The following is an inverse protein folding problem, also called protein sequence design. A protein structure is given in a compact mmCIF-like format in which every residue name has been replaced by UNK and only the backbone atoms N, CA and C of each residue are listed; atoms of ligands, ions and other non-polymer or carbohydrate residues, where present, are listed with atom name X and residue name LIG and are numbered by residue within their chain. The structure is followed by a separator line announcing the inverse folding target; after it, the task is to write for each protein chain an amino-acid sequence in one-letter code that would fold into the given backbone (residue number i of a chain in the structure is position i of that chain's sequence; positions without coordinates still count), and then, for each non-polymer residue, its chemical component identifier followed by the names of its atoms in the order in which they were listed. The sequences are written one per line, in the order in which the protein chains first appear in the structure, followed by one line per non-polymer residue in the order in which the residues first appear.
data_IF_271640812431
#
_entry.id   IF_271640812431
#
_cell.length_a   1.000
_cell.length_b   1.000
_cell.length_c   1.000
_cell.angle_alpha   90.00
_cell.angle_beta   90.00
_cell.angle_gamma   90.00
#
_symmetry.space_group_name_H-M   'P 1'
#
loop_
_entity.id
_entity.type
_entity.pdbx_description
1 polymer ?
#
# COMPACT_ATOMS: atom_id res chain seq x y z
N UNK A 1 -25.36 -16.93 6.08
CA UNK A 1 -24.12 -16.78 5.73
C UNK A 1 -23.08 -17.45 6.82
N UNK A 2 -21.74 -18.40 6.57
CA UNK A 2 -21.10 -19.02 7.16
C UNK A 2 -20.05 -17.98 7.63
N UNK A 3 -20.02 -18.08 8.85
CA UNK A 3 -18.61 -17.33 9.49
C UNK A 3 -17.69 -17.00 9.23
N UNK A 4 -17.02 -18.07 8.47
CA UNK A 4 -15.73 -17.85 7.30
C UNK A 4 -15.60 -17.06 6.25
N UNK A 5 -17.22 -17.19 5.58
CA UNK A 5 -17.32 -16.32 4.84
C UNK A 5 -17.70 -14.99 4.56
N UNK A 6 -18.09 -14.40 6.20
CA UNK A 6 -18.36 -13.30 6.79
C UNK A 6 -16.89 -12.58 7.03
N UNK A 7 -16.08 -13.42 7.39
CA UNK A 7 -14.50 -12.94 7.84
C UNK A 7 -13.73 -12.57 6.10
N UNK A 8 -14.00 -13.61 5.47
CA UNK A 8 -13.47 -13.79 4.27
C UNK A 8 -13.90 -12.20 3.42
N UNK A 9 -15.38 -11.78 3.53
CA UNK A 9 -15.80 -10.36 3.15
C UNK A 9 -15.41 -9.52 3.96
N UNK A 10 -15.46 -9.36 5.15
CA UNK A 10 -14.31 -8.07 5.74
C UNK A 10 -13.18 -8.18 5.39
N UNK A 11 -12.40 -9.11 5.47
CA UNK A 11 -10.73 -9.18 5.10
C UNK A 11 -10.55 -8.67 3.78
N UNK A 12 -11.28 -8.87 2.54
CA UNK A 12 -11.60 -9.08 1.43
C UNK A 12 -11.55 -6.98 1.33
N UNK A 13 -12.59 -6.39 1.95
CA UNK A 13 -13.12 -5.11 2.35
C UNK A 13 -12.06 -3.93 2.83
N UNK A 14 -11.43 -4.57 4.07
CA UNK A 14 -10.28 -4.04 4.82
C UNK A 14 -9.00 -4.10 3.84
N UNK A 15 -8.87 -5.14 3.08
CA UNK A 15 -7.38 -4.98 2.60
C UNK A 15 -7.99 -4.22 1.05
N UNK A 16 -8.91 -4.44 0.36
CA UNK A 16 -9.06 -3.33 -0.97
C UNK A 16 -8.88 -1.63 -0.09
N UNK A 17 -9.57 -1.13 1.23
CA UNK A 17 -9.31 0.07 1.76
C UNK A 17 -8.15 -0.08 1.81
N UNK A 18 -7.39 -0.75 2.14
CA UNK A 18 -5.90 -0.52 3.04
C UNK A 18 -5.23 -0.01 1.13
N UNK A 19 -5.30 -0.63 0.31
CA UNK A 19 -4.47 -1.14 -1.07
C UNK A 19 -4.71 0.50 -1.57
N UNK A 20 -6.15 1.08 -1.80
CA UNK A 20 -6.87 2.27 -2.52
C UNK A 20 -6.19 3.28 -1.74
N UNK A 21 -5.68 3.27 -0.28
CA UNK A 21 -5.80 4.60 0.54
C UNK A 21 -3.47 4.44 0.38
N UNK A 22 -3.24 3.69 0.38
CA UNK A 22 -1.62 3.60 -0.13
C UNK A 22 -1.31 4.22 -1.47
N UNK A 23 -1.83 3.77 -2.03
CA UNK A 23 -2.07 3.95 -3.59
C UNK A 23 -2.08 5.98 -3.99
N UNK A 24 -3.26 6.24 -3.21
CA UNK A 24 -3.83 7.54 -3.06
C UNK A 24 -2.51 8.73 -2.62
N UNK A 25 -1.50 7.65 -1.68
CA UNK A 25 -0.68 8.10 -0.91
C UNK A 25 0.55 8.70 -1.61
N UNK A 26 1.03 7.01 -2.61
CA UNK A 26 1.80 7.04 -3.05
C UNK A 26 1.92 8.18 -4.29
N UNK A 27 0.81 8.36 -5.12
CA UNK A 27 0.65 9.23 -6.15
C UNK A 27 0.75 10.94 -5.44
N UNK A 28 0.22 11.10 -4.41
CA UNK A 28 -0.04 12.17 -3.75
C UNK A 28 1.70 12.15 -3.88
N UNK A 29 2.59 12.00 -3.07
CA UNK A 29 3.70 11.86 -2.36
C UNK A 29 4.93 12.01 -3.76
N UNK A 30 4.48 11.33 -4.91
CA UNK A 30 5.68 11.25 -6.45
C UNK A 30 4.58 12.80 -6.89
N UNK A 31 4.05 13.48 -6.98
CA UNK A 31 3.57 14.90 -7.58
C UNK A 31 4.05 15.18 -7.10
N UNK A 32 4.16 15.84 -5.23
CA UNK A 32 4.80 16.76 -4.41
C UNK A 32 6.43 16.32 -4.92
N UNK A 33 7.02 15.58 -5.10
CA UNK A 33 8.43 15.16 -5.22
C UNK A 33 8.82 15.56 -6.41
N UNK A 34 7.75 15.75 -7.75
CA UNK A 34 8.14 16.29 -8.95
C UNK A 34 7.61 17.83 -8.94
N UNK A 35 7.17 18.66 -8.16
CA UNK A 35 7.28 20.00 -7.99
C UNK A 35 7.95 20.55 -7.06
N UNK A 36 8.63 19.60 -6.75
CA UNK A 36 10.07 20.17 -6.12
C UNK A 36 11.68 20.21 -6.19
N UNK A 37 11.27 18.86 -7.13
CA UNK A 37 12.58 18.41 -7.84
C UNK A 37 12.91 19.58 -8.83
N UNK A 38 12.43 20.42 -9.22
CA UNK A 38 12.52 21.51 -10.08
C UNK A 38 13.24 22.53 -9.32
N UNK A 39 12.95 22.85 -8.23
CA UNK A 39 13.70 24.00 -7.07
C UNK A 39 14.50 23.46 -6.44
N UNK A 40 15.20 22.37 -6.00
CA UNK A 40 15.81 21.35 -5.22
C UNK A 40 17.10 21.08 -6.28
N UNK A 41 16.91 21.80 -7.49
CA UNK A 41 18.18 21.50 -8.59
C UNK A 41 18.97 23.12 -8.51
N UNK A 42 18.17 24.37 -8.48
CA UNK A 42 18.72 25.41 -7.86
C UNK A 42 18.96 25.58 -6.59
N UNK A 43 18.52 24.90 -5.59
CA UNK A 43 18.53 25.25 -4.42
C UNK A 43 19.69 24.95 -3.51
N UNK A 44 20.85 24.36 -3.78
CA UNK A 44 21.98 24.05 -3.73
C UNK A 44 22.01 22.15 -3.24
N UNK A 45 23.18 22.08 -4.25
CA UNK A 45 23.81 20.98 -4.60
C UNK A 45 24.04 19.74 -3.77
N UNK A 46 22.80 19.39 -2.26
CA UNK A 46 22.83 18.21 -1.57
C UNK A 46 22.11 17.01 -1.84
N UNK A 47 22.10 16.98 -3.66
CA UNK A 47 21.32 16.11 -4.56
C UNK A 47 21.07 14.23 -3.66
N UNK A 48 22.22 14.32 -3.01
CA UNK A 48 22.26 12.55 -2.54
C UNK A 48 21.74 12.37 -1.33
N UNK A 49 21.43 13.79 -0.59
CA UNK A 49 20.94 13.96 1.07
C UNK A 49 19.10 13.97 0.69
N UNK A 50 18.69 14.88 0.08
CA UNK A 50 17.44 15.02 -0.64
C UNK A 50 16.71 13.43 -0.72
N UNK A 51 17.83 12.64 -1.93
CA UNK A 51 17.20 11.17 -2.48
C UNK A 51 17.16 10.13 -1.23
N UNK A 52 18.43 10.10 -0.30
CA UNK A 52 18.05 9.65 1.01
C UNK A 52 17.06 9.96 1.95
N UNK A 53 16.66 10.66 1.68
CA UNK A 53 15.14 11.53 2.45
C UNK A 53 13.99 10.76 2.12
N UNK A 54 13.78 11.15 0.46
CA UNK A 54 12.85 10.32 -0.29
C UNK A 54 12.47 9.05 0.20
N UNK A 55 13.57 8.56 -0.08
CA UNK A 55 14.00 7.10 -0.27
C UNK A 55 13.32 6.50 1.69
N UNK A 56 13.98 6.85 2.51
CA UNK A 56 13.83 6.56 4.04
C UNK A 56 12.18 6.64 4.23
N UNK A 57 11.19 7.56 3.65
CA UNK A 57 10.28 7.96 4.02
C UNK A 57 9.20 6.38 3.08
N UNK A 58 9.65 6.53 2.14
CA UNK A 58 8.78 5.39 1.13
C UNK A 58 8.96 4.55 1.59
N UNK A 59 9.94 3.39 2.41
CA UNK A 59 9.24 1.77 2.43
C UNK A 59 8.54 1.43 3.19
N UNK A 60 8.13 2.68 4.45
CA UNK A 60 6.53 1.80 5.28
C UNK A 60 5.08 2.06 3.88
N UNK A 61 5.18 3.14 3.14
CA UNK A 61 4.14 2.59 2.06
C UNK A 61 4.06 1.38 1.56
N UNK A 62 4.97 1.19 1.03
CA UNK A 62 5.41 0.26 0.02
C UNK A 62 5.37 -1.13 0.76
N UNK A 63 6.02 -1.47 2.46
CA UNK A 63 5.41 -2.69 3.16
C UNK A 63 4.20 -2.73 3.75
N UNK A 64 3.52 -1.67 3.43
CA UNK A 64 1.95 -1.41 3.69
C UNK A 64 1.01 -2.05 3.00
N UNK A 65 1.69 -1.51 1.31
CA UNK A 65 0.36 -2.08 0.20
C UNK A 65 0.59 -2.92 0.24
N UNK A 66 2.24 -3.96 0.26
CA UNK A 66 2.84 -5.03 0.33
C UNK A 66 1.35 -6.17 1.39
N UNK A 67 1.28 -5.64 2.57
CA UNK A 67 0.67 -6.04 3.62
C UNK A 67 -1.00 -6.46 3.19
N UNK A 68 -1.25 -4.99 2.74
CA UNK A 68 -2.60 -5.07 2.35
C UNK A 68 -3.11 -5.82 1.11
N UNK A 69 -2.02 -6.06 0.25
CA UNK A 69 -2.19 -7.06 -1.38
C UNK A 69 -2.50 -8.63 -0.74
N UNK A 70 -1.70 -9.02 0.86
CA UNK A 70 -1.74 -9.88 1.66
C UNK A 70 -2.99 -10.73 1.87
N UNK A 71 -3.20 -9.56 2.87
CA UNK A 71 -5.06 -9.77 3.37
C UNK A 71 -5.91 -9.59 2.02
N UNK A 72 -5.80 -9.13 1.03
CA UNK A 72 -7.11 -8.98 0.02
C UNK A 72 -6.78 -11.03 -0.51
N UNK A 73 -5.76 -11.23 -0.46
CA UNK A 73 -5.24 -12.75 -1.39
C UNK A 73 -6.00 -13.35 -0.12
N UNK A 74 -5.62 -13.12 0.97
CA UNK A 74 -6.04 -14.30 2.18
C UNK A 74 -7.65 -14.38 2.35
N UNK A 75 -8.12 -13.44 2.15
CA UNK A 75 -9.25 -13.05 2.39
C UNK A 75 -10.31 -13.84 1.20
N UNK A 76 -9.79 -13.61 -0.33
CA UNK A 76 -10.31 -14.42 -1.44
C UNK A 76 -10.38 -15.88 -1.25
N UNK A 77 -8.85 -15.97 -0.72
CA UNK A 77 -8.97 -17.33 -0.47
C UNK A 77 -9.59 -18.46 1.05
N UNK A 78 -9.91 -17.64 1.64
CA UNK A 78 -10.75 -17.80 2.68
C UNK A 78 -12.68 -18.16 1.80
N UNK A 79 -12.90 -17.14 0.84
CA UNK A 79 -13.89 -17.10 0.43
C UNK A 79 -14.16 -18.31 -0.70
N UNK A 80 -12.90 -18.51 -1.22
CA UNK A 80 -12.65 -19.59 -2.42
C UNK A 80 -12.73 -21.06 -1.41
N UNK A 81 -12.06 -21.06 -0.47
CA UNK A 81 -11.84 -22.45 0.37
C UNK A 81 -13.25 -23.37 0.70
N UNK A 82 -13.90 -24.33 -0.46
CA UNK A 82 -14.84 -25.29 -0.20
C UNK A 82 -14.73 -25.42 1.50
N UNK A 83 -15.77 -26.33 1.89
CA UNK A 83 -15.43 -26.75 3.29
C UNK A 83 -15.65 -28.15 3.24
N UNK A 84 -14.36 -28.84 2.97
CA UNK A 84 -13.77 -30.19 3.23
C UNK A 84 -14.72 -30.60 4.47
N UNK A 85 -15.99 -30.76 4.48
CA UNK A 85 -16.49 -31.84 5.59
C UNK A 85 -15.70 -33.26 5.57
N UNK A 86 -15.12 -32.94 6.72
CA UNK A 86 -14.83 -34.87 7.09
C UNK A 86 -16.38 -35.16 7.76
#
# INVERSE_FOLDING_TARGET
MNIRKISGILLSVVGTLIVVLMLALLIRTYNTVNQNSSTAIIGGADGPTAVFLIFQGGYWLIIAMIAGIAMLITGIVLLLKKKNKK
#
